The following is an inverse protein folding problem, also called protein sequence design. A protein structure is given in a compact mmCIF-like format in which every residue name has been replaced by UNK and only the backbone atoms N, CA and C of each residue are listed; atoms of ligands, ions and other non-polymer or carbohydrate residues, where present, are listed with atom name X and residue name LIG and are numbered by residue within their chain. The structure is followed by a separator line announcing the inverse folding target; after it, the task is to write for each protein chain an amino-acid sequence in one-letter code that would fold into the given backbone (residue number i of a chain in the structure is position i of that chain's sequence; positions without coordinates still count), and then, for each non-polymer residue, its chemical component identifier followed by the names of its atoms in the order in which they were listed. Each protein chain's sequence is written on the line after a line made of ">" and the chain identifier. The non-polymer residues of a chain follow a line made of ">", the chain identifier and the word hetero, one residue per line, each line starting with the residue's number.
data_IF_618696524711
#
_entry.id   IF_618696524711
#
_cell.length_a   1.000
_cell.length_b   1.000
_cell.length_c   1.000
_cell.angle_alpha   90.00
_cell.angle_beta   90.00
_cell.angle_gamma   90.00
#
_symmetry.space_group_name_H-M   'P 1'
#
loop_
_entity.id
_entity.type
_entity.pdbx_description
1 polymer ?
#
# COMPACT_ATOMS: atom_id res chain seq x y z
N UNK A 1 -15.29 -10.54 -2.95
CA UNK A 1 -15.47 -12.39 -2.61
C UNK A 1 -15.94 -11.76 -0.82
N UNK A 2 -16.67 -13.07 -0.55
CA UNK A 2 -17.54 -13.35 0.58
C UNK A 2 -16.16 -13.65 2.11
N UNK A 3 -16.70 -12.50 3.08
CA UNK A 3 -16.00 -12.86 3.91
C UNK A 3 -16.21 -13.64 5.05
N UNK A 4 -15.19 -14.16 5.40
CA UNK A 4 -14.85 -15.67 6.18
C UNK A 4 -14.44 -17.09 5.84
N UNK A 5 -13.90 -16.85 4.35
CA UNK A 5 -13.02 -17.96 4.02
C UNK A 5 -11.61 -18.38 4.12
N UNK A 6 -11.36 -19.45 4.63
CA UNK A 6 -9.97 -19.64 5.28
C UNK A 6 -8.82 -19.18 4.64
N UNK A 7 -9.05 -19.26 3.05
CA UNK A 7 -7.73 -19.12 2.29
C UNK A 7 -8.66 -17.30 1.87
N UNK A 8 -8.95 -16.88 1.85
CA UNK A 8 -9.50 -15.37 1.33
C UNK A 8 -7.92 -14.84 1.62
N UNK A 9 -7.45 -14.62 2.36
CA UNK A 9 -6.15 -13.39 2.57
C UNK A 9 -5.12 -14.45 1.40
N UNK A 10 -4.76 -15.56 1.27
CA UNK A 10 -3.89 -15.97 0.61
C UNK A 10 -4.20 -15.62 -1.37
N UNK A 11 -5.53 -15.53 -1.36
CA UNK A 11 -6.12 -15.29 -2.92
C UNK A 11 -6.27 -13.99 -3.36
N UNK A 12 -6.54 -13.25 -2.24
CA UNK A 12 -6.11 -11.64 -2.62
C UNK A 12 -4.96 -11.31 -2.49
N UNK A 13 -3.67 -11.63 -1.65
CA UNK A 13 -2.22 -11.17 -1.95
C UNK A 13 -1.88 -12.17 -2.90
N UNK A 14 -2.13 -12.94 -3.65
CA UNK A 14 -2.29 -13.60 -4.81
C UNK A 14 -2.26 -12.73 -6.10
N UNK A 15 -3.58 -12.04 -5.70
CA UNK A 15 -4.11 -11.30 -7.51
C UNK A 15 -3.43 -9.92 -7.13
N UNK A 16 -3.21 -9.13 -5.67
CA UNK A 16 -2.34 -8.20 -5.36
C UNK A 16 -0.81 -8.02 -5.61
N UNK A 17 -0.22 -9.42 -5.28
CA UNK A 17 0.87 -9.70 -5.94
C UNK A 17 1.13 -9.61 -7.66
N UNK A 18 -0.01 -10.18 -8.11
CA UNK A 18 0.23 -10.31 -9.73
C UNK A 18 -0.14 -8.89 -10.00
N UNK A 19 -1.16 -8.07 -9.61
CA UNK A 19 -1.52 -6.58 -10.43
C UNK A 19 0.07 -5.65 -9.89
N UNK A 20 0.13 -6.00 -8.82
CA UNK A 20 1.37 -4.89 -8.30
C UNK A 20 3.17 -5.90 -8.86
N UNK A 21 3.38 -6.79 -9.43
CA UNK A 21 4.33 -7.48 -9.64
C UNK A 21 5.76 -6.46 -10.04
N UNK A 22 5.40 -5.37 -10.80
CA UNK A 22 6.53 -4.88 -11.72
C UNK A 22 6.82 -3.82 -10.60
N UNK A 23 5.92 -3.45 -9.77
CA UNK A 23 6.50 -2.07 -8.85
C UNK A 23 6.64 -2.61 -7.08
N UNK A 24 6.22 -3.76 -6.81
CA UNK A 24 5.94 -4.49 -5.45
C UNK A 24 7.76 -5.18 -5.13
N UNK A 25 8.10 -4.60 -4.12
CA UNK A 25 9.34 -4.38 -3.84
C UNK A 25 10.63 -3.79 -4.38
N UNK A 26 10.59 -2.89 -5.55
CA UNK A 26 11.15 -1.47 -5.68
C UNK A 26 10.76 -0.34 -4.90
N UNK A 27 9.71 0.32 -4.53
CA UNK A 27 8.89 1.44 -4.36
C UNK A 27 7.05 1.58 -3.81
N UNK A 28 7.03 0.20 -3.89
CA UNK A 28 5.65 -0.25 -3.13
C UNK A 28 5.64 -1.59 -2.82
N UNK A 29 4.82 -1.96 -1.79
CA UNK A 29 4.64 -2.78 -0.66
C UNK A 29 2.96 -2.59 -0.60
N UNK A 30 2.20 -3.62 -0.90
CA UNK A 30 1.09 -3.67 -0.91
C UNK A 30 0.51 -5.12 -0.19
N UNK A 31 -0.69 -4.81 0.76
CA UNK A 31 -1.08 -5.99 1.27
C UNK A 31 -2.69 -6.00 1.22
N UNK A 32 -3.64 -6.39 1.54
CA UNK A 32 -4.65 -6.88 1.15
C UNK A 32 -5.28 -5.81 1.32
N UNK A 33 -5.93 -4.98 2.51
CA UNK A 33 -6.42 -3.90 2.19
C UNK A 33 -5.54 -2.13 2.75
N UNK A 34 -4.24 -2.89 2.54
CA UNK A 34 -3.62 -1.55 3.01
C UNK A 34 -2.29 -1.60 1.67
N UNK A 35 -2.60 0.04 1.23
CA UNK A 35 -0.94 0.00 0.23
C UNK A 35 -0.14 1.01 0.47
N UNK A 36 1.31 0.68 0.45
CA UNK A 36 2.44 1.67 1.16
C UNK A 36 3.18 1.71 0.10
N UNK A 37 3.25 3.26 -0.51
CA UNK A 37 4.23 3.85 -1.30
C UNK A 37 5.89 4.45 -1.24
N UNK A 38 6.81 3.70 -1.45
CA UNK A 38 7.75 4.25 -0.26
C UNK A 38 8.64 4.72 -1.66
N UNK A 39 9.41 5.89 -1.46
CA UNK A 39 10.27 6.26 -2.64
C UNK A 39 11.20 7.14 -2.02
N UNK A 40 12.76 7.44 -2.56
CA UNK A 40 13.76 7.89 -2.16
C UNK A 40 13.88 9.47 -2.10
N UNK A 41 12.80 10.23 -2.90
CA UNK A 41 12.65 11.56 -3.14
C UNK A 41 11.18 11.71 -3.79
N UNK A 42 10.92 13.13 -3.20
CA UNK A 42 9.82 13.95 -3.67
C UNK A 42 9.03 13.37 -4.88
N UNK A 43 9.94 14.11 -6.12
CA UNK A 43 9.71 14.06 -7.81
C UNK A 43 9.54 12.12 -8.09
N UNK A 44 9.92 11.46 -7.54
CA UNK A 44 10.24 9.69 -7.70
C UNK A 44 9.24 9.42 -6.82
N UNK A 45 8.55 10.11 -5.78
CA UNK A 45 6.87 9.81 -5.34
C UNK A 45 6.06 10.01 -5.97
N UNK A 46 5.58 11.26 -6.39
CA UNK A 46 4.68 11.52 -7.47
C UNK A 46 4.60 10.42 -8.47
N UNK A 47 5.84 10.48 -8.93
CA UNK A 47 5.99 9.19 -10.40
C UNK A 47 5.38 7.80 -10.45
N UNK A 48 6.04 7.48 -9.12
CA UNK A 48 5.69 6.17 -8.18
C UNK A 48 4.19 6.32 -7.98
N UNK A 49 3.45 7.09 -7.27
CA UNK A 49 1.81 7.12 -6.82
C UNK A 49 1.17 7.18 -8.34
N UNK A 50 1.92 8.22 -9.10
CA UNK A 50 1.15 8.25 -10.60
C UNK A 50 0.63 6.72 -11.52
N UNK A 51 1.83 6.05 -11.14
CA UNK A 51 2.20 4.92 -11.74
C UNK A 51 1.42 3.47 -10.69
N UNK A 52 1.75 3.84 -9.42
CA UNK A 52 0.16 3.14 -8.63
C UNK A 52 -1.63 3.47 -9.40
N UNK A 53 -1.40 4.26 -8.96
CA UNK A 53 -2.93 4.70 -9.55
C UNK A 53 -3.75 4.81 -10.73
N UNK A 54 -2.64 4.36 -11.87
CA UNK A 54 -2.80 3.77 -13.40
C UNK A 54 -3.14 2.92 -13.52
N UNK A 55 -1.87 1.58 -12.64
CA UNK A 55 -2.20 0.07 -11.93
C UNK A 55 -3.93 0.01 -11.23
N UNK A 56 -3.70 1.08 -10.02
CA UNK A 56 -5.52 0.88 -9.61
C UNK A 56 -6.67 1.08 -10.57
N UNK A 57 -6.29 2.23 -11.29
CA UNK A 57 -7.36 2.43 -12.69
C UNK A 57 -7.48 0.74 -13.52
N UNK A 58 -6.28 0.37 -14.15
CA UNK A 58 -6.67 -0.93 -15.21
C UNK A 58 -6.97 -1.42 -14.35
N UNK A 59 -6.87 -2.15 -13.43
CA UNK A 59 -7.49 -3.52 -12.71
C UNK A 59 -8.76 -2.84 -11.76
N UNK A 60 -9.47 -1.94 -11.61
CA UNK A 60 -10.53 -1.53 -11.50
C UNK A 60 -10.60 -1.44 -10.02
N UNK A 61 -9.54 -1.03 -9.59
CA UNK A 61 -9.48 -1.50 -7.77
C UNK A 61 -9.52 0.00 -7.24
N UNK A 62 -10.73 0.61 -6.23
CA UNK A 62 -10.90 1.28 -5.48
C UNK A 62 -10.20 1.69 -4.48
N UNK A 63 -9.66 2.72 -3.93
CA UNK A 63 -9.08 2.82 -3.06
C UNK A 63 -9.77 3.74 -2.08
N UNK A 64 -10.30 3.50 -0.69
CA UNK A 64 -10.81 4.54 -0.03
C UNK A 64 -10.34 5.71 0.74
N UNK A 65 -10.28 7.11 0.04
CA UNK A 65 -10.00 8.07 0.16
C UNK A 65 -9.71 9.02 1.56
N UNK A 66 -10.59 8.13 2.48
CA UNK A 66 -10.46 8.55 3.52
C UNK A 66 -10.05 7.58 4.18
N UNK A 67 -9.28 6.94 4.09
CA UNK A 67 -8.22 6.25 4.59
C UNK A 67 -6.77 6.60 4.21
N UNK A 68 -6.65 6.78 3.00
CA UNK A 68 -5.41 6.87 2.34
C UNK A 68 -5.05 7.96 2.85
N UNK A 69 -3.77 8.33 3.22
CA UNK A 69 -3.02 9.79 3.35
C UNK A 69 -2.04 9.76 2.69
N UNK A 70 -1.84 10.79 1.77
CA UNK A 70 -0.44 10.68 0.74
C UNK A 70 0.58 12.16 1.72
N UNK A 71 1.77 11.88 1.10
CA UNK A 71 2.95 12.99 1.17
C UNK A 71 2.98 13.14 2.66
N UNK A 72 2.78 12.14 3.65
CA UNK A 72 2.80 12.85 4.88
C UNK A 72 4.19 11.81 5.45
N UNK A 73 5.33 12.58 6.51
CA UNK A 73 6.53 12.44 6.80
C UNK A 73 6.15 10.89 7.52
N UNK A 74 4.40 10.54 7.71
CA UNK A 74 4.79 9.21 8.57
C UNK A 74 3.07 9.37 8.81
N UNK A 75 2.87 8.12 8.58
CA UNK A 75 1.56 7.14 8.36
C UNK A 75 1.32 6.21 8.59
N UNK A 76 -0.10 5.66 9.19
CA UNK A 76 -0.67 4.73 9.85
C UNK A 76 -0.63 3.59 8.97
N UNK A 77 0.25 2.22 8.84
CA UNK A 77 0.02 1.35 8.20
C UNK A 77 0.21 0.00 9.04
N UNK A 78 -1.40 -0.95 8.67
CA UNK A 78 -1.45 -2.16 9.72
C UNK A 78 -1.57 -1.91 11.26
N UNK A 79 -1.41 -0.75 11.52
CA UNK A 79 -1.56 -0.77 12.82
C UNK A 79 0.00 -0.33 13.36
N UNK A 80 0.74 -0.07 12.79
CA UNK A 80 2.31 0.54 12.88
C UNK A 80 2.56 2.06 12.19
N UNK A 81 3.25 3.06 12.98
CA UNK A 81 3.77 4.14 12.20
C UNK A 81 5.12 3.84 11.37
N UNK A 82 4.81 4.38 9.99
CA UNK A 82 5.38 4.14 9.00
C UNK A 82 6.38 5.55 8.79
N UNK A 83 7.47 5.96 8.94
CA UNK A 83 8.06 7.19 9.33
C UNK A 83 8.78 7.34 8.04
N UNK A 84 9.14 8.65 7.57
CA UNK A 84 9.45 8.98 5.88
C UNK A 84 10.97 8.05 5.66
N UNK A 85 11.53 7.55 6.62
CA UNK A 85 12.70 6.77 6.50
C UNK A 85 12.48 5.81 5.97
N UNK A 86 11.69 5.32 6.23
CA UNK A 86 10.82 3.43 6.02
C UNK A 86 10.99 2.91 7.79
N UNK A 87 10.84 3.39 8.49
CA UNK A 87 11.29 2.47 10.10
C UNK A 87 9.89 2.23 10.38
N UNK A 88 9.66 0.79 10.90
CA UNK A 88 8.15 0.90 11.44
C UNK A 88 8.27 0.83 12.92
N UNK A 89 7.70 1.92 13.47
CA UNK A 89 7.85 1.74 14.68
C UNK A 89 6.50 1.70 15.91
N UNK A 90 6.65 0.46 16.47
CA UNK A 90 5.08 -0.18 16.98
C UNK A 90 4.55 1.60 17.71
N UNK A 91 3.02 1.70 17.15
CA UNK A 91 2.04 2.45 18.09
C UNK A 91 1.72 1.81 19.43
N UNK A 92 2.48 1.97 20.46
CA UNK A 92 2.84 1.49 21.81
C UNK A 92 0.91 2.65 22.15
N UNK A 93 0.01 1.79 22.77
CA UNK A 93 -1.44 2.46 22.84
C UNK A 93 -0.93 2.47 24.57
N UNK A 94 -0.96 3.49 24.77
CA UNK A 94 -1.15 4.04 26.10
C UNK A 94 -2.53 3.68 26.25
#
# INVERSE_FOLDING_TARGET
>A
MPFGLKNTGVTYQRMINAVFKEQRGKNLEAYVDDILVKSRTLEGHLNDLRETFSTLRRFNLKLNPAKCTFGAASGKFLGYLVLARGTLTKSQRS
#
